data_IF_706893509661
#
_entry.id   IF_706893509661
#
_cell.length_a   1.000
_cell.length_b   1.000
_cell.length_c   1.000
_cell.angle_alpha   90.00
_cell.angle_beta   90.00
_cell.angle_gamma   90.00
#
_symmetry.space_group_name_H-M   'P 1'
#
loop_
_entity.id
_entity.type
_entity.pdbx_description
1 polymer ?
#
# COMPACT_ATOMS: atom_id res chain seq x y z
N UNK A 1 -20.90 -2.86 -16.37
CA UNK A 1 -19.86 -2.61 -15.76
C UNK A 1 -18.46 -3.58 -15.79
N UNK A 2 -17.38 -3.31 -16.37
CA UNK A 2 -15.91 -4.36 -15.88
C UNK A 2 -15.80 -3.93 -14.33
N UNK A 3 -15.62 -5.14 -13.68
CA UNK A 3 -15.13 -5.01 -12.61
C UNK A 3 -13.57 -4.60 -12.26
N UNK A 4 -13.75 -3.40 -11.25
CA UNK A 4 -12.75 -2.72 -10.61
C UNK A 4 -11.81 -3.29 -9.82
N UNK A 5 -10.61 -2.87 -9.72
CA UNK A 5 -9.43 -4.17 -8.50
C UNK A 5 -8.36 -3.10 -7.70
N UNK A 6 -8.60 -2.88 -6.61
CA UNK A 6 -7.70 -2.26 -5.25
C UNK A 6 -6.96 -3.62 -4.77
N UNK A 7 -5.65 -3.08 -4.81
CA UNK A 7 -4.57 -3.31 -3.75
C UNK A 7 -4.69 -2.41 -2.39
N UNK A 8 -4.56 -3.11 -0.87
CA UNK A 8 -4.17 -2.53 0.06
C UNK A 8 -3.19 -2.86 0.55
N UNK A 9 -2.73 -2.28 1.27
CA UNK A 9 -1.46 -2.96 2.00
C UNK A 9 -1.36 -2.72 3.24
N UNK A 10 -1.36 -3.26 4.33
CA UNK A 10 -1.87 -2.75 5.64
C UNK A 10 -3.18 -2.98 6.02
N UNK A 11 -4.53 -3.42 5.80
CA UNK A 11 -5.68 -3.91 5.48
C UNK A 11 -6.63 -4.18 6.81
N UNK A 12 -5.80 -4.47 7.34
CA UNK A 12 -6.12 -5.33 8.51
C UNK A 12 -7.19 -4.07 9.42
N UNK A 13 -6.74 -3.10 9.68
CA UNK A 13 -7.52 -1.97 10.85
C UNK A 13 -7.27 -0.31 10.32
N UNK A 14 -7.50 0.60 10.96
CA UNK A 14 -7.33 1.97 10.93
C UNK A 14 -7.65 2.44 9.33
N UNK A 15 -6.37 3.07 8.80
CA UNK A 15 -7.02 3.91 7.52
C UNK A 15 -6.90 2.78 6.49
N UNK A 16 -6.48 1.44 6.41
CA UNK A 16 -6.11 0.57 5.50
C UNK A 16 -7.34 -0.58 5.52
N UNK A 17 -8.17 -0.50 6.82
CA UNK A 17 -9.34 -1.13 6.54
C UNK A 17 -11.17 -0.01 6.42
N UNK A 18 -10.48 1.10 6.76
CA UNK A 18 -11.51 2.06 5.99
C UNK A 18 -12.08 1.83 4.54
N UNK A 19 -10.58 2.29 4.24
CA UNK A 19 -10.37 1.93 2.55
C UNK A 19 -11.04 1.23 2.03
N UNK A 20 -10.69 -0.14 2.02
CA UNK A 20 -11.07 -1.68 2.22
C UNK A 20 -12.53 -1.84 2.37
N UNK A 21 -12.88 -1.30 3.22
CA UNK A 21 -14.63 -0.91 3.25
C UNK A 21 -15.42 -0.08 2.45
N UNK A 22 -14.65 1.13 2.00
CA UNK A 22 -14.86 2.11 1.11
C UNK A 22 -14.54 2.07 -0.20
N UNK A 23 -14.18 0.77 -0.78
CA UNK A 23 -13.47 0.42 -2.23
C UNK A 23 -14.75 -0.49 -2.50
N UNK A 24 -14.86 -1.84 -0.98
CA UNK A 24 -15.60 -2.18 -1.83
C UNK A 24 -17.59 -1.94 -2.11
N UNK A 25 -17.77 -0.90 -1.33
CA UNK A 25 -19.34 -0.26 -1.26
C UNK A 25 -19.25 0.47 -2.64
N UNK A 26 -18.15 0.76 -3.16
CA UNK A 26 -18.14 1.15 -4.61
C UNK A 26 -17.79 0.05 -5.62
N UNK A 27 -18.36 -1.05 -5.58
CA UNK A 27 -18.28 -2.01 -6.23
C UNK A 27 -16.58 -2.76 -6.71
N UNK A 28 -15.45 -1.94 -6.05
CA UNK A 28 -14.45 -2.60 -6.60
C UNK A 28 -14.15 -4.23 -5.74
N UNK A 29 -13.41 -5.09 -6.58
CA UNK A 29 -12.97 -6.19 -5.68
C UNK A 29 -11.62 -5.73 -5.03
N UNK A 30 -11.64 -6.14 -3.79
CA UNK A 30 -10.66 -5.77 -2.89
C UNK A 30 -9.89 -6.63 -2.61
N UNK A 31 -8.84 -6.55 -2.70
CA UNK A 31 -7.00 -7.67 -2.86
C UNK A 31 -6.75 -6.77 -0.98
N UNK A 32 -6.86 -7.26 0.03
CA UNK A 32 -6.38 -7.53 1.39
C UNK A 32 -5.55 -7.41 2.26
N UNK A 33 -4.16 -7.32 1.92
CA UNK A 33 -3.17 -7.37 2.76
C UNK A 33 -2.70 -7.11 3.99
N UNK A 34 -2.28 -7.92 4.76
CA UNK A 34 -1.40 -7.66 6.15
C UNK A 34 -0.41 -8.52 6.27
N UNK A 35 0.51 -8.10 7.30
CA UNK A 35 1.68 -9.36 7.49
C UNK A 35 1.36 -10.18 8.88
N UNK A 36 0.63 -9.58 9.65
CA UNK A 36 0.53 -10.31 11.16
C UNK A 36 -0.56 -10.70 11.60
N UNK A 37 -1.69 -9.60 11.38
CA UNK A 37 -2.80 -9.72 12.00
C UNK A 37 -3.98 -9.97 11.26
N UNK A 38 -3.89 -11.65 10.47
CA UNK A 38 -4.88 -12.86 9.88
C UNK A 38 -6.45 -12.55 10.55
N UNK A 39 -6.09 -12.31 11.71
CA UNK A 39 -7.98 -12.40 12.64
C UNK A 39 -8.57 -11.50 11.79
N UNK A 40 -8.02 -10.41 12.22
CA UNK A 40 -8.18 -9.09 11.95
C UNK A 40 -8.66 -8.76 10.35
N UNK A 41 -7.81 -9.04 9.46
CA UNK A 41 -8.22 -9.11 8.19
C UNK A 41 -9.40 -9.79 7.58
N UNK A 42 -9.47 -11.01 8.37
CA UNK A 42 -10.58 -12.00 7.90
C UNK A 42 -12.07 -11.53 8.47
N UNK A 43 -11.85 -10.48 9.79
CA UNK A 43 -12.78 -9.84 10.42
C UNK A 43 -13.00 -8.70 9.42
N UNK A 44 -12.38 -8.19 8.37
CA UNK A 44 -12.78 -7.17 7.52
C UNK A 44 -13.23 -7.73 5.89
N UNK A 45 -12.83 -9.22 5.93
CA UNK A 45 -13.36 -9.96 4.42
C UNK A 45 -14.85 -10.41 4.83
N UNK A 46 -15.23 -10.55 6.26
CA UNK A 46 -16.17 -11.35 6.86
C UNK A 46 -17.22 -9.91 6.31
N UNK A 47 -17.24 -8.46 7.15
CA UNK A 47 -17.39 -6.86 6.70
C UNK A 47 -17.97 -6.68 5.13
N UNK A 48 -16.48 -7.01 4.33
CA UNK A 48 -17.04 -6.70 3.24
C UNK A 48 -18.34 -7.75 2.40
N UNK A 49 -18.24 -9.24 2.66
CA UNK A 49 -18.94 -10.29 2.22
C UNK A 49 -20.81 -9.83 2.96
N UNK A 50 -20.95 -9.62 3.80
CA UNK A 50 -21.46 -9.37 4.60
C UNK A 50 -22.58 -8.51 3.83
N UNK A 51 -21.79 -7.56 3.50
CA UNK A 51 -22.67 -6.13 2.29
C UNK A 51 -22.54 -6.32 1.18
N UNK A 52 -22.28 -7.69 0.88
CA UNK A 52 -22.49 -8.19 -0.65
C UNK A 52 -21.16 -7.67 -1.41
N UNK A 53 -20.33 -7.01 -0.78
CA UNK A 53 -19.06 -6.95 -1.73
C UNK A 53 -18.25 -7.94 -1.69
N UNK A 54 -17.18 -7.76 -2.61
CA UNK A 54 -15.65 -9.05 -3.20
C UNK A 54 -14.35 -8.89 -2.48
N UNK A 55 -13.58 -9.59 -2.00
CA UNK A 55 -12.15 -9.28 -1.70
C UNK A 55 -11.74 -11.07 -1.85
N UNK A 56 -10.07 -10.35 -1.72
CA UNK A 56 -9.16 -12.05 -2.00
C UNK A 56 -7.94 -11.47 -0.33
N UNK A 57 -8.19 -12.06 0.18
CA UNK A 57 -6.85 -11.99 1.16
C UNK A 57 -5.69 -12.32 1.03
N UNK A 58 -4.59 -11.40 0.99
CA UNK A 58 -3.15 -11.50 0.76
C UNK A 58 -2.18 -11.20 1.69
N UNK A 59 -2.34 -12.09 2.57
CA UNK A 59 -1.16 -12.46 3.99
C UNK A 59 0.31 -12.32 3.30
N UNK A 60 0.75 -11.44 4.20
CA UNK A 60 2.25 -11.30 3.35
C UNK A 60 3.12 -9.68 4.04
N UNK A 61 4.61 -9.89 3.64
CA UNK A 61 5.27 -8.80 4.11
C UNK A 61 5.36 -8.14 2.70
N UNK A 62 4.92 -6.99 2.80
CA UNK A 62 4.83 -5.76 2.11
C UNK A 62 6.22 -5.22 1.52
N UNK A 63 6.81 -5.26 2.64
CA UNK A 63 8.20 -5.22 2.81
C UNK A 63 9.39 -6.19 2.23
N UNK A 64 8.77 -7.25 1.84
CA UNK A 64 9.30 -8.20 1.35
C UNK A 64 9.14 -8.34 -0.37
N UNK A 65 10.39 -8.38 -1.18
CA UNK A 65 9.83 -8.49 -2.76
C UNK A 65 8.98 -9.97 -2.80
N UNK A 66 9.81 -10.98 -2.17
CA UNK A 66 9.31 -12.27 -2.13
C UNK A 66 7.91 -12.57 -2.15
N UNK A 67 7.25 -12.19 -1.08
CA UNK A 67 5.81 -11.75 -0.53
C UNK A 67 5.12 -11.30 -1.44
N UNK A 68 5.69 -10.27 -1.99
CA UNK A 68 4.96 -9.19 -3.18
C UNK A 68 5.05 -9.77 -4.00
N UNK A 69 5.75 -10.57 -5.23
CA UNK A 69 5.88 -11.35 -6.21
C UNK A 69 4.81 -12.32 -6.05
N UNK A 70 4.84 -13.03 -4.70
CA UNK A 70 3.37 -14.14 -4.51
C UNK A 70 1.96 -13.31 -4.10
N UNK A 71 1.96 -12.42 -3.79
CA UNK A 71 0.61 -11.31 -3.89
C UNK A 71 0.57 -11.37 -5.50
N UNK A 72 1.33 -10.83 -5.96
CA UNK A 72 1.08 -10.62 -7.33
C UNK A 72 0.89 -11.34 -8.39
N UNK A 73 1.09 -12.43 -8.14
CA UNK A 73 1.06 -13.91 -8.81
C UNK A 73 -0.56 -14.18 -8.72
N UNK A 74 -0.98 -13.99 -7.59
CA UNK A 74 -2.23 -14.35 -7.06
C UNK A 74 -3.31 -13.59 -7.56
N UNK A 75 -3.15 -12.14 -7.69
CA UNK A 75 -3.41 -11.06 -8.54
C UNK A 75 -3.78 -11.22 -9.87
N UNK A 76 -2.88 -11.64 -10.76
CA UNK A 76 -2.64 -11.80 -11.85
C UNK A 76 -3.89 -13.07 -12.32
N UNK A 77 -3.80 -14.10 -11.21
CA UNK A 77 -4.50 -15.39 -11.22
C UNK A 77 -6.36 -14.93 -11.39
N UNK A 78 -6.35 -14.02 -11.25
CA UNK A 78 -7.63 -13.43 -10.58
C UNK A 78 -8.34 -12.18 -11.27
N UNK A 79 -6.98 -11.69 -11.72
CA UNK A 79 -7.33 -10.13 -12.90
C UNK A 79 -6.58 -9.55 -13.80
N UNK A 80 -6.47 -9.39 -15.15
CA UNK A 80 -5.35 -8.49 -15.53
C UNK A 80 -4.65 -7.59 -15.37
N UNK A 81 -4.57 -7.37 -13.72
CA UNK A 81 -3.93 -6.05 -12.97
C UNK A 81 -5.17 -5.41 -12.40
N UNK A 82 -4.20 -4.03 -11.63
CA UNK A 82 -5.24 -3.43 -10.56
C UNK A 82 -5.25 -2.02 -11.64
N UNK A 83 -6.38 -1.41 -11.17
CA UNK A 83 -6.99 -0.14 -11.29
C UNK A 83 -6.43 1.02 -10.11
N UNK A 84 -6.16 0.30 -9.06
CA UNK A 84 -5.98 1.21 -8.05
C UNK A 84 -4.69 0.97 -7.08
N UNK A 85 -3.74 1.02 -6.76
CA UNK A 85 -2.83 0.54 -5.88
C UNK A 85 -2.92 1.39 -4.19
N UNK A 86 -3.33 1.03 -3.04
CA UNK A 86 -3.18 1.80 -1.87
C UNK A 86 -1.70 1.51 -0.89
N UNK A 87 -0.64 2.23 -1.00
CA UNK A 87 0.23 1.57 -0.26
C UNK A 87 -0.27 2.50 0.90
N UNK A 88 -0.64 1.34 2.23
CA UNK A 88 -1.02 1.95 3.39
C UNK A 88 -0.72 1.62 4.11
N UNK A 89 0.59 0.27 4.30
CA UNK A 89 1.12 -0.56 5.72
C UNK A 89 2.03 0.30 6.14
N UNK A 90 1.96 0.47 7.33
CA UNK A 90 3.55 1.35 7.77
C UNK A 90 3.89 0.84 9.27
N UNK A 91 4.81 1.50 10.06
CA UNK A 91 4.96 1.35 11.39
C UNK A 91 5.88 2.39 12.01
N UNK A 92 5.91 2.77 12.98
CA UNK A 92 6.59 3.50 13.36
C UNK A 92 7.63 3.44 14.46
N UNK A 93 8.70 3.80 14.89
CA UNK A 93 9.51 3.46 16.03
C UNK A 93 9.45 5.64 16.39
N UNK A 94 9.08 5.13 17.97
CA UNK A 94 9.23 6.76 18.83
C UNK A 94 10.08 6.64 19.76
N UNK A 95 11.41 7.22 19.80
CA UNK A 95 12.40 6.82 20.49
C UNK A 95 13.55 8.08 19.89
N UNK A 96 14.61 8.13 20.87
CA UNK A 96 15.99 9.10 20.25
C UNK A 96 16.50 8.05 19.10
N UNK A 97 17.13 8.59 18.23
CA UNK A 97 17.91 8.18 16.93
C UNK A 97 19.09 7.53 17.42
N UNK A 98 19.71 8.07 18.42
CA UNK A 98 20.70 7.14 19.05
C UNK A 98 20.46 6.00 19.47
N UNK A 99 19.29 5.76 20.09
CA UNK A 99 18.82 4.63 20.61
C UNK A 99 18.26 3.18 19.96
N UNK A 100 18.33 3.65 18.58
CA UNK A 100 17.71 3.09 17.47
C UNK A 100 18.57 2.01 17.10
N UNK A 101 18.33 0.74 16.79
CA UNK A 101 19.13 -0.59 16.32
C UNK A 101 18.72 -0.34 14.91
N UNK A 102 20.11 -1.02 14.26
CA UNK A 102 20.01 -1.58 12.76
C UNK A 102 19.19 -1.93 12.06
N UNK A 103 18.52 -3.04 13.40
CA UNK A 103 17.48 -3.84 12.76
C UNK A 103 15.91 -3.03 12.79
N UNK A 104 15.88 -2.24 13.59
CA UNK A 104 14.65 -1.33 13.70
C UNK A 104 14.69 -0.09 12.26
N UNK A 105 15.62 0.30 12.60
CA UNK A 105 16.13 1.07 11.43
C UNK A 105 15.32 0.45 10.30
N UNK A 106 16.00 -0.93 9.61
CA UNK A 106 15.89 -1.51 8.42
C UNK A 106 14.22 -2.23 8.36
N UNK A 107 13.64 -2.34 9.49
CA UNK A 107 12.39 -2.96 9.61
C UNK A 107 11.34 -1.75 8.75
N UNK A 108 11.49 -0.22 9.73
CA UNK A 108 10.73 0.39 8.73
C UNK A 108 11.58 1.37 8.01
N UNK A 109 12.43 0.99 7.26
CA UNK A 109 12.43 0.94 5.83
C UNK A 109 12.14 0.18 5.10
N UNK A 110 11.48 -1.01 5.27
CA UNK A 110 11.46 -1.94 4.48
C UNK A 110 9.82 -1.67 4.46
N UNK A 111 9.15 -2.01 5.80
CA UNK A 111 7.83 -1.92 5.92
C UNK A 111 7.45 -0.20 4.91
N UNK A 112 8.02 1.08 5.16
CA UNK A 112 7.41 2.22 4.95
C UNK A 112 7.91 2.83 4.05
N UNK A 113 8.81 2.43 2.98
CA UNK A 113 9.43 2.71 1.78
C UNK A 113 9.55 1.44 0.79
N UNK A 114 10.39 0.60 0.94
CA UNK A 114 10.87 -0.42 0.21
C UNK A 114 9.09 -0.77 -0.20
N UNK A 115 8.30 -1.06 0.60
CA UNK A 115 7.24 -1.84 0.32
C UNK A 115 6.77 -0.92 -0.72
N UNK A 116 6.82 0.17 -0.82
CA UNK A 116 6.12 0.98 -1.55
C UNK A 116 6.18 0.81 -2.77
N UNK A 117 7.88 0.51 -2.83
CA UNK A 117 8.40 0.77 -4.67
C UNK A 117 8.47 -0.96 -4.84
N UNK A 118 8.12 -1.49 -3.62
CA UNK A 118 8.07 -3.12 -4.72
C UNK A 118 6.90 -3.45 -5.25
N UNK A 119 5.37 -2.80 -4.45
CA UNK A 119 4.11 -2.72 -4.83
C UNK A 119 3.99 -1.74 -6.26
N UNK A 120 4.50 -0.64 -6.23
CA UNK A 120 4.39 0.40 -7.60
C UNK A 120 4.87 -0.29 -8.42
N UNK A 121 5.71 -1.14 -8.39
CA UNK A 121 7.08 -1.91 -9.15
C UNK A 121 6.05 -3.02 -10.31
N UNK A 122 5.60 -3.92 -9.19
CA UNK A 122 4.68 -4.80 -9.56
C UNK A 122 3.16 -4.35 -10.57
N UNK A 123 2.44 -3.23 -9.77
CA UNK A 123 1.50 -2.34 -10.69
C UNK A 123 1.58 -1.92 -12.00
N UNK A 124 2.68 -1.27 -12.00
CA UNK A 124 3.26 0.23 -12.79
C UNK A 124 2.74 -0.78 -14.36
N UNK A 125 3.30 -1.52 -14.83
CA UNK A 125 3.33 -2.08 -15.87
C UNK A 125 2.05 -2.56 -16.77
N UNK A 126 1.17 -3.29 -15.97
CA UNK A 126 -0.18 -3.40 -16.21
C UNK A 126 -1.27 -1.74 -16.81
N UNK A 127 -0.59 -1.00 -15.47
CA UNK A 127 -1.21 0.42 -15.32
C UNK A 127 -0.78 1.22 -16.73
N UNK A 128 0.16 1.14 -16.93
CA UNK A 128 0.93 1.63 -17.87
C UNK A 128 0.38 1.02 -19.32
N UNK A 129 0.19 0.07 -19.92
CA UNK A 129 -0.33 -0.80 -20.55
C UNK A 129 -1.62 -0.62 -21.35
N UNK A 130 -2.50 0.12 -20.04
CA UNK A 130 -4.03 -0.02 -20.17
C UNK A 130 -4.37 1.87 -20.23
N UNK A 131 -3.22 2.48 -20.10
CA UNK A 131 -3.07 3.94 -19.93
C UNK A 131 -3.97 4.11 -18.68
N UNK A 132 -4.46 3.94 -17.99
CA UNK A 132 -5.06 4.01 -16.49
C UNK A 132 -4.54 3.41 -15.65
N UNK A 133 -4.78 4.01 -14.34
CA UNK A 133 -4.25 3.28 -12.99
C UNK A 133 -3.74 4.84 -11.72
N UNK A 134 -4.16 4.48 -10.76
CA UNK A 134 -4.58 5.10 -9.55
C UNK A 134 -3.38 4.37 -8.54
N UNK A 135 -2.08 5.06 -8.09
CA UNK A 135 -1.59 4.81 -7.06
C UNK A 135 -1.71 5.90 -6.14
N UNK A 136 -2.09 5.30 -4.43
CA UNK A 136 -2.41 6.30 -3.79
C UNK A 136 -1.16 5.94 -2.27
N UNK A 137 -0.63 6.87 -2.11
CA UNK A 137 0.12 6.79 -1.27
C UNK A 137 -0.07 7.31 0.37
N UNK A 138 -0.24 6.66 1.35
CA UNK A 138 -0.76 7.11 2.84
C UNK A 138 1.23 7.65 3.46
N UNK A 139 0.33 8.56 3.49
CA UNK A 139 2.14 9.58 3.79
C UNK A 139 1.77 9.72 5.13
N UNK A 140 2.74 11.18 5.54
CA UNK A 140 2.24 11.66 6.93
C UNK A 140 2.72 13.47 6.88
N UNK A 141 1.91 14.22 7.50
CA UNK A 141 2.36 15.23 7.45
C UNK A 141 4.24 15.37 8.49
N UNK A 142 4.49 14.33 9.28
CA UNK A 142 6.01 13.95 9.29
C UNK A 142 6.97 14.28 8.13
N UNK A 143 6.06 13.40 7.35
CA UNK A 143 7.35 13.62 5.75
C UNK A 143 7.60 14.91 5.32
N UNK A 144 6.62 15.87 5.77
CA UNK A 144 7.14 17.54 5.30
C UNK A 144 7.93 17.94 6.32
N UNK A 145 7.45 17.83 7.72
CA UNK A 145 8.34 18.87 8.61
C UNK A 145 9.23 18.26 9.45
N UNK A 146 9.05 16.64 9.38
CA UNK A 146 9.83 16.22 10.40
C UNK A 146 9.15 15.89 11.63
N UNK A 147 9.81 15.02 13.21
CA UNK A 147 9.23 14.99 14.19
C UNK A 147 10.04 14.50 14.90
N UNK A 148 10.01 14.71 16.14
CA UNK A 148 10.99 14.76 16.93
C UNK A 148 10.66 13.01 17.71
N UNK A 149 11.88 12.49 17.83
CA UNK A 149 11.97 11.25 18.02
C UNK A 149 11.24 10.24 17.35
N UNK A 150 10.77 10.53 15.88
CA UNK A 150 10.38 10.03 15.04
C UNK A 150 11.30 10.26 13.75
N UNK A 151 12.67 10.59 14.03
CA UNK A 151 13.18 10.42 12.67
C UNK A 151 13.46 9.41 11.69
N UNK A 152 13.41 7.96 11.81
CA UNK A 152 13.33 7.22 10.83
C UNK A 152 12.37 7.27 9.75
N UNK A 153 10.89 7.16 10.69
CA UNK A 153 9.55 7.17 10.50
C UNK A 153 9.57 8.67 9.20
N UNK A 154 9.50 10.04 10.05
CA UNK A 154 9.89 11.02 9.33
C UNK A 154 10.57 10.85 7.72
N UNK A 155 11.80 10.19 7.57
CA UNK A 155 12.52 9.93 6.57
C UNK A 155 12.10 9.02 5.54
N UNK A 156 11.31 8.01 6.27
CA UNK A 156 10.74 6.93 5.47
C UNK A 156 9.44 7.93 4.82
N UNK A 157 8.34 8.79 5.22
CA UNK A 157 7.19 9.44 4.80
C UNK A 157 7.81 10.61 4.00
N UNK A 158 9.03 11.14 4.23
CA UNK A 158 9.76 12.17 3.15
C UNK A 158 10.03 11.29 1.72
N UNK A 159 11.00 10.06 1.68
CA UNK A 159 11.38 9.36 0.71
C UNK A 159 10.12 8.86 -0.21
N UNK A 160 9.05 8.46 0.60
CA UNK A 160 8.10 8.09 -0.01
C UNK A 160 7.19 9.34 -0.73
N UNK A 161 6.98 10.59 0.02
CA UNK A 161 6.28 12.29 -0.92
C UNK A 161 7.65 12.13 -2.29
N UNK A 162 8.74 12.12 -1.93
CA UNK A 162 9.92 12.04 -3.25
C UNK A 162 9.46 11.09 -4.17
N UNK A 163 9.13 10.02 -4.25
CA UNK A 163 9.31 8.83 -4.93
C UNK A 163 7.83 9.33 -5.44
N UNK A 164 6.40 9.67 -5.33
CA UNK A 164 5.25 10.17 -5.40
C UNK A 164 5.65 11.21 -6.13
N UNK A 165 6.66 11.98 -6.24
CA UNK A 165 6.46 13.17 -7.22
C UNK A 165 7.25 12.92 -8.40
N UNK A 166 8.38 11.81 -8.70
CA UNK A 166 9.11 11.62 -9.20
C UNK A 166 7.85 10.36 -10.12
N UNK A 167 7.42 8.92 -9.87
CA UNK A 167 6.57 7.98 -10.44
C UNK A 167 5.36 9.30 -10.99
N UNK A 168 4.86 10.46 -10.51
CA UNK A 168 3.59 11.56 -11.02
C UNK A 168 3.98 11.70 -12.42
N UNK A 169 5.37 12.18 -12.12
CA UNK A 169 6.30 12.66 -13.80
C UNK A 169 6.78 11.80 -14.56
N UNK A 170 6.62 10.76 -14.27
CA UNK A 170 7.13 9.72 -15.07
C UNK A 170 5.92 9.03 -15.66
N UNK A 171 4.88 8.76 -14.77
CA UNK A 171 3.79 7.52 -15.37
C UNK A 171 2.91 8.76 -15.80
N UNK A 172 2.79 10.18 -16.04
CA UNK A 172 1.64 11.07 -16.52
C UNK A 172 1.48 11.01 -18.10
N UNK A 173 2.47 10.42 -18.97
CA UNK A 173 2.17 10.40 -20.06
C UNK A 173 1.03 8.83 -20.70
N UNK A 174 1.14 8.26 -19.26
CA UNK A 174 0.51 6.98 -19.46
C UNK A 174 -0.64 7.17 -19.10
N UNK A 175 -1.26 8.35 -18.46
CA UNK A 175 -2.50 8.42 -18.09
C UNK A 175 -2.61 8.08 -16.29
N UNK A 176 -1.25 7.48 -16.08
CA UNK A 176 -1.40 7.34 -14.21
C UNK A 176 -1.13 8.15 -13.56
N UNK A 177 -2.64 7.59 -12.39
CA UNK A 177 -1.77 9.17 -11.17
C UNK A 177 -1.69 8.64 -9.91
N UNK A 178 -0.36 9.75 -9.57
CA UNK A 178 0.38 9.10 -8.61
C UNK A 178 0.33 10.49 -7.63
N UNK A 179 0.04 10.05 -6.36
CA UNK A 179 -0.59 10.90 -4.99
C UNK A 179 -0.28 10.44 -3.55
N UNK A 180 -0.15 11.22 -2.13
CA UNK A 180 0.09 10.99 -1.93
C UNK A 180 -0.83 11.90 -0.80
N UNK A 181 -1.62 10.90 0.37
CA UNK A 181 -2.14 11.56 1.26
C UNK A 181 -1.23 11.91 2.82
N UNK A 182 -1.41 13.00 3.40
CA UNK A 182 -1.02 13.25 4.63
C UNK A 182 -1.45 14.31 5.66
#
# INVERSE_FOLDING_TARGET
MNQKYVLITGASRGIGRACALAFARNHFHVFLNCRHSLDALQQVEKEILDEHGSCTLLPGNAGNPDDVRKMFAIIESICPGLDVLVNNAGISFVGLLQDMSDAQWSEILNTNLSSVFYCCRSAISHMVSQKSGKIINISSMWGTVGASCEAAYSATKSGMNGLTKALAKELAPSNVQVNAIA
#
